data_IF_090320073511
#
_entry.id   IF_090320073511
#
_cell.length_a   1.000
_cell.length_b   1.000
_cell.length_c   1.000
_cell.angle_alpha   90.00
_cell.angle_beta   90.00
_cell.angle_gamma   90.00
#
_symmetry.space_group_name_H-M   'P 1'
#
loop_
_entity.id
_entity.type
_entity.pdbx_description
1 polymer ?
#
# COMPACT_ATOMS: atom_id res chain seq x y z
N UNK A 1 -6.49 -11.47 -9.17
CA UNK A 1 -4.87 -12.05 -9.16
C UNK A 1 -4.58 -12.14 -7.55
N UNK A 2 -3.74 -13.47 -7.54
CA UNK A 2 -3.67 -13.57 -5.95
C UNK A 2 -1.81 -13.01 -5.16
N UNK A 3 -2.10 -11.98 -4.71
CA UNK A 3 -0.85 -11.43 -4.53
C UNK A 3 -0.39 -11.52 -3.01
N UNK A 4 0.93 -11.60 -2.70
CA UNK A 4 1.20 -11.31 -1.21
C UNK A 4 2.45 -9.74 -1.12
N UNK A 5 1.24 -8.93 -0.32
CA UNK A 5 2.12 -7.54 -0.28
C UNK A 5 3.15 -7.37 1.23
N UNK A 6 4.15 -7.25 1.53
CA UNK A 6 5.12 -7.29 2.62
C UNK A 6 5.13 -5.73 2.80
N UNK A 7 4.53 -5.13 3.55
CA UNK A 7 4.02 -3.58 3.95
C UNK A 7 4.88 -3.36 5.34
N UNK A 8 5.68 -1.85 5.24
CA UNK A 8 6.41 -1.49 6.22
C UNK A 8 5.19 -0.70 7.46
N UNK A 9 4.47 -1.12 8.45
CA UNK A 9 3.97 -0.92 9.45
C UNK A 9 4.79 -0.70 10.61
N UNK A 10 4.32 0.88 11.17
CA UNK A 10 4.84 1.37 12.47
C UNK A 10 3.87 2.06 12.86
N UNK A 11 3.47 1.95 14.49
CA UNK A 11 2.04 2.47 15.29
C UNK A 11 2.55 3.56 15.78
N UNK A 12 4.05 4.26 15.69
CA UNK A 12 4.39 5.77 16.05
C UNK A 12 5.73 5.81 16.34
N UNK A 13 6.20 6.90 16.36
CA UNK A 13 7.88 7.52 16.38
C UNK A 13 8.88 6.77 17.28
N UNK A 14 8.13 6.74 18.25
CA UNK A 14 8.79 5.17 18.92
C UNK A 14 8.72 3.60 19.36
N UNK A 15 7.84 3.47 18.61
CA UNK A 15 7.86 2.19 18.31
C UNK A 15 8.86 1.80 17.01
N UNK A 16 9.03 0.18 17.22
CA UNK A 16 10.04 -0.13 16.40
C UNK A 16 8.96 -0.45 14.75
N UNK A 17 9.34 -0.37 13.65
CA UNK A 17 8.44 -0.82 13.04
C UNK A 17 9.02 -2.27 12.52
N UNK A 18 7.77 -2.69 11.64
CA UNK A 18 8.27 -4.23 10.72
C UNK A 18 7.81 -4.39 9.87
N UNK A 19 7.97 -5.50 8.92
CA UNK A 19 6.98 -5.45 7.43
C UNK A 19 5.83 -6.71 8.39
N UNK A 20 4.80 -6.70 7.45
CA UNK A 20 3.30 -7.18 8.03
C UNK A 20 3.02 -7.55 7.14
N UNK A 21 2.48 -9.13 6.50
CA UNK A 21 2.06 -9.67 5.23
C UNK A 21 0.83 -9.90 5.16
N UNK A 22 0.20 -9.05 3.85
CA UNK A 22 -0.85 -9.61 3.68
C UNK A 22 -1.28 -9.89 2.49
N UNK A 23 -1.99 -11.58 2.04
CA UNK A 23 -2.14 -12.26 1.36
C UNK A 23 -3.60 -11.40 1.03
N UNK A 24 -3.20 -10.84 -0.76
CA UNK A 24 -4.68 -10.14 -1.08
C UNK A 24 -5.35 -10.98 -2.53
N UNK A 25 -7.01 -11.46 -2.31
CA UNK A 25 -7.20 -11.77 -3.83
C UNK A 25 -8.17 -10.69 -4.53
N UNK A 26 -8.02 -11.35 -5.82
CA UNK A 26 -9.14 -10.73 -6.52
C UNK A 26 -8.66 -9.33 -7.29
N UNK A 27 -7.49 -9.38 -7.27
CA UNK A 27 -6.75 -8.01 -7.33
C UNK A 27 -6.97 -8.10 -9.35
N UNK A 28 -7.38 -6.96 -9.83
CA UNK A 28 -7.26 -7.27 -11.04
C UNK A 28 -6.15 -6.50 -11.72
N UNK A 29 -5.34 -7.20 -13.17
CA UNK A 29 -4.47 -6.78 -13.69
C UNK A 29 -4.65 -5.04 -14.11
N UNK A 30 -5.66 -4.81 -14.44
CA UNK A 30 -5.66 -3.66 -14.88
C UNK A 30 -5.80 -1.86 -13.69
N UNK A 31 -5.61 -3.01 -12.03
CA UNK A 31 -5.24 -2.37 -11.04
C UNK A 31 -3.97 -1.38 -10.83
N UNK A 32 -4.44 -0.56 -10.85
CA UNK A 32 -2.85 0.69 -10.39
C UNK A 32 -2.55 -0.23 -8.47
N UNK A 33 -1.38 -0.22 -8.44
CA UNK A 33 -1.03 -0.41 -7.42
C UNK A 33 -1.15 0.66 -5.94
N UNK A 34 -2.06 1.37 -6.17
CA UNK A 34 -2.48 2.24 -5.07
C UNK A 34 -4.19 1.82 -4.85
N UNK A 35 -4.91 1.48 -6.35
CA UNK A 35 -6.17 1.15 -6.29
C UNK A 35 -6.20 -0.67 -5.12
N UNK A 36 -4.92 -1.26 -5.33
CA UNK A 36 -4.58 -2.71 -4.75
C UNK A 36 -4.43 -2.07 -3.52
N UNK A 37 -4.15 -1.36 -2.65
CA UNK A 37 -3.79 -0.48 -1.30
C UNK A 37 -5.31 -0.37 -0.91
N UNK A 38 -6.12 0.16 -1.74
CA UNK A 38 -7.19 1.20 -1.62
C UNK A 38 -8.71 -0.60 -0.99
N UNK A 39 -8.47 -1.52 -1.85
CA UNK A 39 -8.85 -2.93 -1.54
C UNK A 39 -8.14 -3.37 -0.35
N UNK A 40 -6.83 -3.55 0.02
CA UNK A 40 -6.55 -4.03 1.19
C UNK A 40 -7.20 -3.58 2.33
N UNK A 41 -7.00 -1.87 1.88
CA UNK A 41 -7.50 -0.87 2.98
C UNK A 41 -9.16 -1.45 3.88
N UNK A 42 -9.81 -1.50 2.48
CA UNK A 42 -10.84 -1.77 2.82
C UNK A 42 -11.71 -2.91 3.64
N UNK A 43 -10.86 -4.18 3.35
CA UNK A 43 -10.73 -5.15 4.14
C UNK A 43 -10.19 -5.28 5.42
N UNK A 44 -8.91 -4.41 5.83
CA UNK A 44 -8.88 -4.30 6.98
C UNK A 44 -9.71 -3.58 7.67
N UNK A 45 -9.94 -2.27 7.64
CA UNK A 45 -11.49 -1.55 8.01
C UNK A 45 -12.33 -2.65 8.32
N UNK A 46 -13.37 -3.43 7.45
CA UNK A 46 -14.26 -4.18 7.69
C UNK A 46 -13.94 -5.50 8.42
N UNK A 47 -12.58 -5.86 8.76
CA UNK A 47 -12.38 -6.97 9.72
C UNK A 47 -11.97 -6.08 11.44
N UNK A 48 -12.17 -4.72 11.18
CA UNK A 48 -11.32 -3.62 12.50
C UNK A 48 -9.97 -3.63 12.89
N UNK A 49 -9.16 -3.60 11.70
CA UNK A 49 -8.04 -3.48 11.81
C UNK A 49 -7.72 -2.10 11.09
N UNK A 50 -6.50 -1.56 11.74
CA UNK A 50 -5.64 -0.42 10.79
C UNK A 50 -5.36 -0.37 9.71
N UNK A 51 -5.73 0.67 8.74
CA UNK A 51 -5.34 0.84 7.63
C UNK A 51 -4.15 1.32 7.22
N UNK A 52 -3.46 0.40 5.92
CA UNK A 52 -2.09 0.93 5.51
C UNK A 52 -2.43 2.61 5.44
N UNK A 53 -1.41 3.14 6.22
CA UNK A 53 -1.04 4.95 5.56
C UNK A 53 -0.25 5.40 4.54
N UNK A 54 -0.41 5.61 3.66
CA UNK A 54 0.50 6.24 2.61
C UNK A 54 0.02 7.16 2.16
N UNK A 55 0.62 8.03 1.37
CA UNK A 55 0.41 9.45 0.57
C UNK A 55 -0.23 9.36 -0.71
N UNK A 56 -1.25 10.37 -1.37
CA UNK A 56 -1.59 9.71 -2.21
C UNK A 56 -2.66 11.49 -2.46
N UNK A 57 -2.76 11.48 -3.83
CA UNK A 57 -3.70 12.91 -4.70
C UNK A 57 -3.73 12.52 -5.70
N UNK A 58 -3.20 12.60 -6.55
CA UNK A 58 -3.79 12.97 -8.08
C UNK A 58 -4.08 11.81 -8.92
N UNK A 59 -3.25 10.63 -8.45
CA UNK A 59 -3.34 9.23 -9.01
C UNK A 59 -2.95 9.22 -10.84
N UNK A 60 -2.54 10.26 -11.10
CA UNK A 60 -2.29 10.52 -12.09
C UNK A 60 -0.73 10.97 -12.48
N UNK A 61 0.20 10.29 -11.85
CA UNK A 61 1.58 10.67 -11.84
C UNK A 61 2.37 11.63 -12.00
N UNK A 62 1.86 12.80 -11.38
CA UNK A 62 2.01 14.28 -12.01
C UNK A 62 2.74 14.60 -10.48
N UNK A 63 1.84 14.62 -9.24
CA UNK A 63 1.81 15.50 -8.32
C UNK A 63 2.80 15.03 -7.17
N UNK A 64 3.72 13.72 -7.41
CA UNK A 64 4.84 13.17 -6.79
C UNK A 64 4.11 13.00 -5.36
N UNK A 65 3.46 12.58 -4.84
CA UNK A 65 2.80 12.06 -3.75
C UNK A 65 2.92 11.19 -3.53
N UNK A 66 2.80 9.62 -4.16
CA UNK A 66 2.64 8.10 -3.78
C UNK A 66 4.00 7.89 -4.17
N UNK A 67 5.30 8.39 -3.71
CA UNK A 67 6.32 8.18 -3.54
C UNK A 67 6.83 6.87 -3.17
N UNK A 68 6.23 6.06 -3.04
CA UNK A 68 6.43 4.89 -2.14
C UNK A 68 7.94 3.92 -3.04
N UNK A 69 8.60 2.73 -1.98
CA UNK A 69 9.55 2.05 -2.30
C UNK A 69 9.17 0.37 -2.41
N UNK A 70 9.15 0.16 -3.70
CA UNK A 70 8.68 -0.65 -4.18
C UNK A 70 9.40 -1.58 -4.73
N UNK A 71 9.54 -2.90 -4.38
CA UNK A 71 10.27 -4.34 -4.36
C UNK A 71 11.76 -3.87 -4.77
N UNK A 72 12.27 -3.03 -3.81
CA UNK A 72 13.87 -2.61 -3.93
C UNK A 72 14.19 -0.83 -5.05
N UNK A 73 12.76 -0.39 -5.29
CA UNK A 73 12.93 0.66 -6.01
C UNK A 73 11.78 1.72 -6.11
N UNK A 74 12.54 2.91 -5.99
CA UNK A 74 11.46 4.34 -5.50
C UNK A 74 10.56 4.41 -6.67
N UNK A 75 8.93 4.49 -6.20
CA UNK A 75 7.81 4.68 -7.54
C UNK A 75 7.88 5.84 -7.81
N UNK A 76 8.36 6.05 -8.95
CA UNK A 76 8.32 7.44 -9.65
C UNK A 76 8.30 7.61 -11.46
N UNK A 77 8.35 8.48 -11.97
CA UNK A 77 9.39 8.88 -13.16
C UNK A 77 10.44 9.09 -13.11
N UNK A 78 11.22 8.13 -14.38
CA UNK A 78 12.42 8.18 -14.04
C UNK A 78 13.33 9.25 -14.83
#
# INVERSE_FOLDING_TARGET
>A
MNLTLKIWRQKGPKEKGQMVTYPISDVSPDMSFLEMLDVLNESLVITGEEPVSFDHDCREGICGTCSLYINGEAHGPD
#
